data_IF_550120798368
#
_entry.id   IF_550120798368
#
_cell.length_a   1.000
_cell.length_b   1.000
_cell.length_c   1.000
_cell.angle_alpha   90.00
_cell.angle_beta   90.00
_cell.angle_gamma   90.00
#
_symmetry.space_group_name_H-M   'P 1'
#
loop_
_entity.id
_entity.type
_entity.pdbx_description
1 polymer ?
#
# COMPACT_ATOMS: atom_id res chain seq x y z
N UNK A 1 -17.10 -10.39 -21.42
CA UNK A 1 -17.79 -9.41 -21.36
C UNK A 1 -18.72 -8.93 -20.14
N UNK A 2 -18.55 -10.27 -19.08
CA UNK A 2 -18.61 -10.25 -17.93
C UNK A 2 -17.26 -10.14 -16.78
N UNK A 3 -16.32 -10.38 -17.33
CA UNK A 3 -15.50 -10.23 -16.55
C UNK A 3 -15.06 -8.64 -16.45
N UNK A 4 -14.49 -7.78 -17.17
CA UNK A 4 -14.64 -6.82 -17.28
C UNK A 4 -15.13 -5.76 -16.81
N UNK A 5 -16.83 -6.14 -16.63
CA UNK A 5 -17.32 -5.20 -16.07
C UNK A 5 -17.16 -5.21 -14.65
N UNK A 6 -17.01 -6.82 -14.30
CA UNK A 6 -16.78 -6.75 -12.31
C UNK A 6 -15.65 -5.98 -12.36
N UNK A 7 -14.20 -5.99 -12.78
CA UNK A 7 -13.30 -5.54 -12.57
C UNK A 7 -13.56 -4.21 -12.16
N UNK A 8 -13.91 -3.79 -13.16
CA UNK A 8 -14.50 -1.91 -13.49
C UNK A 8 -15.28 -1.52 -12.22
N UNK A 9 -16.16 -2.42 -11.66
CA UNK A 9 -16.98 -2.24 -10.50
C UNK A 9 -15.55 -2.44 -9.38
N UNK A 10 -15.18 -2.84 -9.26
CA UNK A 10 -13.74 -3.03 -8.00
C UNK A 10 -13.53 -2.24 -7.69
N UNK A 11 -12.53 -1.88 -8.98
CA UNK A 11 -11.90 -0.77 -9.42
C UNK A 11 -12.53 0.88 -9.10
N UNK A 12 -13.72 0.80 -9.47
CA UNK A 12 -14.58 1.94 -9.11
C UNK A 12 -14.59 2.24 -7.70
N UNK A 13 -14.86 1.40 -7.20
CA UNK A 13 -14.97 1.02 -5.49
C UNK A 13 -13.66 1.30 -4.28
N UNK A 14 -12.75 1.13 -5.18
CA UNK A 14 -11.25 1.15 -4.49
C UNK A 14 -11.48 2.51 -4.42
N UNK A 15 -11.48 3.33 -5.89
CA UNK A 15 -11.58 4.70 -6.05
C UNK A 15 -12.79 5.80 -4.94
N UNK A 16 -13.55 5.05 -5.26
CA UNK A 16 -14.83 5.83 -4.11
C UNK A 16 -14.27 5.80 -2.34
N UNK A 17 -13.62 4.74 -1.86
CA UNK A 17 -12.77 4.45 -1.19
C UNK A 17 -11.49 6.07 -0.99
N UNK A 18 -10.64 5.58 -2.04
CA UNK A 18 -9.62 6.78 -2.49
C UNK A 18 -10.61 8.57 -1.57
N UNK A 19 -11.32 8.61 -2.45
CA UNK A 19 -11.79 9.72 -2.19
C UNK A 19 -12.54 10.43 -1.11
N UNK A 20 -13.52 8.86 -0.11
CA UNK A 20 -13.75 8.66 1.01
C UNK A 20 -12.02 9.17 2.20
N UNK A 21 -11.06 8.26 1.99
CA UNK A 21 -10.24 8.81 2.98
C UNK A 21 -9.60 9.72 2.88
N UNK A 22 -9.68 10.74 1.46
CA UNK A 22 -9.34 12.08 1.32
C UNK A 22 -10.01 12.88 2.13
N UNK A 23 -11.65 12.70 2.28
CA UNK A 23 -12.24 13.79 2.63
C UNK A 23 -12.41 13.59 4.61
N UNK A 24 -12.21 12.11 4.96
CA UNK A 24 -11.92 12.02 5.99
C UNK A 24 -10.45 12.63 6.54
N UNK A 25 -9.43 12.34 6.00
CA UNK A 25 -8.34 12.81 6.57
C UNK A 25 -8.46 14.34 6.45
N UNK A 26 -8.92 14.82 5.28
CA UNK A 26 -9.03 16.61 5.58
C UNK A 26 -9.78 16.77 6.79
N UNK A 27 -10.88 16.57 7.19
CA UNK A 27 -11.71 16.77 8.67
C UNK A 27 -10.67 16.39 9.77
N UNK A 28 -10.38 15.11 10.07
CA UNK A 28 -9.65 14.38 11.10
C UNK A 28 -7.82 14.96 11.21
N UNK A 29 -7.35 14.80 10.18
CA UNK A 29 -6.43 15.56 10.27
C UNK A 29 -5.02 14.55 10.11
N UNK A 30 -5.77 13.02 11.20
CA UNK A 30 -4.67 11.91 11.49
C UNK A 30 -4.18 12.05 13.03
N UNK A 31 -3.57 11.32 13.52
CA UNK A 31 -3.12 11.59 14.89
C UNK A 31 -2.04 12.32 15.27
N UNK A 32 -1.32 12.86 16.40
CA UNK A 32 -0.36 13.35 16.51
C UNK A 32 1.23 12.98 16.46
N UNK A 33 1.44 11.77 16.34
CA UNK A 33 2.51 10.91 15.95
C UNK A 33 2.01 10.29 14.05
N UNK A 34 2.33 11.49 13.17
CA UNK A 34 2.11 10.76 11.56
C UNK A 34 2.49 9.21 11.13
N UNK A 35 3.54 8.82 11.79
CA UNK A 35 3.68 7.55 11.87
C UNK A 35 2.79 6.46 12.20
N UNK A 36 2.20 7.02 13.30
CA UNK A 36 1.39 5.43 13.76
C UNK A 36 0.23 5.54 13.03
N UNK A 37 -0.38 6.92 12.49
CA UNK A 37 -1.62 6.50 11.29
C UNK A 37 -1.29 6.08 10.15
N UNK A 38 0.40 6.34 9.85
CA UNK A 38 0.77 5.78 8.19
C UNK A 38 1.12 4.43 8.43
N UNK A 39 1.28 3.75 9.65
CA UNK A 39 1.32 2.50 9.97
C UNK A 39 0.45 1.46 10.08
N UNK A 40 -0.70 2.54 10.57
CA UNK A 40 -2.05 1.65 10.76
C UNK A 40 -2.86 1.67 9.08
N UNK A 41 -2.23 2.63 8.44
CA UNK A 41 -2.34 2.50 7.06
C UNK A 41 -2.24 1.23 6.30
N UNK A 42 -0.89 1.42 6.20
CA UNK A 42 0.10 0.08 5.85
C UNK A 42 -0.90 -1.09 6.31
N UNK A 43 -1.19 -1.37 7.86
CA UNK A 43 -1.35 -2.56 8.21
C UNK A 43 -2.86 -2.97 7.32
N UNK A 44 -3.85 -1.88 7.25
CA UNK A 44 -5.19 -2.19 7.13
C UNK A 44 -5.27 -2.40 5.35
N UNK A 45 -4.01 -1.92 4.16
CA UNK A 45 -3.61 -2.32 3.01
C UNK A 45 -3.26 -3.79 2.95
N UNK A 46 -2.23 -4.24 3.99
CA UNK A 46 -1.71 -5.10 3.56
C UNK A 46 -3.41 -6.48 4.33
N UNK A 47 -4.02 -6.20 4.98
CA UNK A 47 -5.05 -7.37 5.49
C UNK A 47 -5.95 -7.36 4.76
N UNK A 48 -6.43 -6.02 4.02
CA UNK A 48 -7.05 -5.98 2.39
C UNK A 48 -6.50 -6.78 1.80
N UNK A 49 -5.19 -6.74 1.32
CA UNK A 49 -4.49 -7.64 0.16
C UNK A 49 -4.56 -9.19 0.33
N UNK A 50 -4.63 -9.69 1.57
CA UNK A 50 -4.69 -10.60 1.88
C UNK A 50 -5.91 -11.66 1.76
N UNK A 51 -7.52 -10.48 2.19
CA UNK A 51 -8.48 -10.81 2.04
C UNK A 51 -9.04 -10.92 0.38
N UNK A 52 -8.56 -10.00 -0.53
CA UNK A 52 -8.51 -9.80 -1.79
C UNK A 52 -8.16 -11.11 -2.36
N UNK A 53 -6.96 -11.51 -2.00
CA UNK A 53 -6.45 -12.40 -2.61
C UNK A 53 -6.43 -14.12 -2.28
N UNK A 54 -7.76 -14.15 -0.88
CA UNK A 54 -8.28 -15.41 -0.15
C UNK A 54 -9.78 -15.76 -1.33
N UNK A 55 -10.50 -14.30 -1.57
CA UNK A 55 -11.54 -14.22 -1.80
C UNK A 55 -11.59 -14.54 -3.30
N UNK A 56 -13.21 -15.39 -3.31
CA UNK A 56 -13.61 -15.33 -4.67
C UNK A 56 -15.01 -14.89 -5.05
N UNK A 57 -15.63 -13.83 -3.81
CA UNK A 57 -16.69 -13.18 -3.70
C UNK A 57 -16.75 -11.57 -4.62
N UNK A 58 -17.09 -11.13 -5.13
CA UNK A 58 -16.90 -10.01 -6.03
C UNK A 58 -17.19 -9.16 -4.68
N UNK A 59 -18.11 -9.27 -3.74
CA UNK A 59 -18.55 -8.75 -2.97
C UNK A 59 -17.53 -8.16 -1.73
N UNK A 60 -16.94 -9.44 -1.52
CA UNK A 60 -15.73 -9.43 -0.29
C UNK A 60 -14.11 -8.67 -0.72
N UNK A 61 -14.24 -9.03 -2.42
CA UNK A 61 -12.95 -7.73 -3.14
C UNK A 61 -13.07 -6.84 -3.12
N UNK A 62 -14.66 -6.31 -3.30
CA UNK A 62 -14.94 -5.10 -3.49
C UNK A 62 -14.67 -4.15 -2.45
N UNK A 63 -15.71 -4.66 -1.47
CA UNK A 63 -15.12 -4.06 0.38
C UNK A 63 -14.21 -3.98 0.88
N UNK A 64 -13.25 -5.10 0.33
CA UNK A 64 -11.25 -4.61 0.34
C UNK A 64 -11.07 -4.22 -0.36
N UNK A 65 -11.05 -3.59 -1.42
CA UNK A 65 -10.65 -2.68 -2.39
C UNK A 65 -10.89 -1.82 -1.66
N UNK A 66 -12.39 -0.75 -1.05
CA UNK A 66 -12.50 0.28 -0.79
C UNK A 66 -12.06 0.07 0.60
N UNK A 67 -11.52 -0.84 1.52
CA UNK A 67 -10.78 -0.61 2.86
C UNK A 67 -9.22 0.22 2.59
N UNK A 68 -8.97 -0.99 1.13
CA UNK A 68 -7.30 -0.23 0.74
C UNK A 68 -7.20 1.03 0.43
N UNK A 69 -8.46 1.22 -0.51
CA UNK A 69 -8.12 2.91 -1.09
C UNK A 69 -8.32 3.74 0.34
N UNK A 70 -9.14 3.74 1.36
CA UNK A 70 -9.14 4.77 2.57
C UNK A 70 -8.08 4.52 3.04
N UNK A 71 -6.99 3.58 3.78
CA UNK A 71 -6.19 3.05 4.29
C UNK A 71 -4.77 3.88 2.98
N UNK A 72 -4.76 3.38 2.12
CA UNK A 72 -3.94 4.31 1.06
C UNK A 72 -4.16 5.67 0.97
N UNK A 73 -4.74 6.45 0.79
CA UNK A 73 -4.95 7.86 1.62
C UNK A 73 -4.55 8.22 2.57
N UNK A 74 -4.37 7.39 3.95
CA UNK A 74 -4.23 7.90 5.31
C UNK A 74 -2.57 7.45 5.73
N UNK A 75 -2.59 6.26 4.39
CA UNK A 75 -0.91 6.04 4.61
C UNK A 75 -0.09 7.31 4.01
N UNK A 76 -0.67 7.23 2.96
CA UNK A 76 0.43 8.38 1.68
C UNK A 76 0.02 10.45 2.48
N UNK A 77 -0.83 10.45 2.74
CA UNK A 77 -1.30 11.64 3.42
C UNK A 77 -0.13 11.97 4.64
N UNK A 78 -0.18 10.94 5.66
CA UNK A 78 0.87 11.11 6.67
C UNK A 78 2.30 10.86 6.59
N UNK A 79 2.80 10.14 5.58
CA UNK A 79 3.98 9.73 4.65
C UNK A 79 4.04 11.44 3.99
N UNK A 80 3.54 12.01 3.62
CA UNK A 80 3.97 13.29 2.83
C UNK A 80 4.00 14.42 4.26
N UNK A 81 2.81 13.88 4.94
CA UNK A 81 3.04 15.10 6.02
C UNK A 81 4.47 15.22 6.76
N UNK A 82 5.05 13.97 7.14
CA UNK A 82 6.27 13.76 7.66
C UNK A 82 7.32 14.04 7.06
N UNK A 83 7.61 14.17 5.98
CA UNK A 83 8.19 14.40 4.78
C UNK A 83 8.48 15.54 4.82
N UNK A 84 7.19 16.58 4.61
CA UNK A 84 6.93 18.13 5.03
C UNK A 84 7.69 18.22 6.35
N UNK A 85 7.60 17.97 7.65
CA UNK A 85 7.88 18.35 8.52
C UNK A 85 9.24 18.54 8.81
N UNK A 86 10.02 17.42 7.91
CA UNK A 86 11.78 17.22 8.15
C UNK A 86 12.48 17.50 7.09
N UNK A 87 12.06 18.07 5.82
CA UNK A 87 12.83 19.12 5.06
C UNK A 87 12.34 20.50 5.12
N UNK A 88 13.60 20.90 5.22
CA UNK A 88 13.78 22.41 5.09
C UNK A 88 12.70 22.81 3.80
N UNK A 89 12.42 24.08 3.61
CA UNK A 89 11.50 24.48 3.06
C UNK A 89 12.31 24.84 1.40
N UNK A 90 13.52 25.20 1.64
CA UNK A 90 14.51 25.28 0.58
C UNK A 90 14.50 24.64 -0.23
N UNK A 91 14.37 23.61 0.43
CA UNK A 91 14.57 21.72 -0.41
C UNK A 91 13.66 21.11 -0.62
N UNK A 92 12.81 21.61 -0.18
CA UNK A 92 11.21 20.52 -0.51
C UNK A 92 11.06 19.99 -1.92
N UNK A 93 11.15 21.19 -3.32
CA UNK A 93 11.29 20.38 -3.95
C UNK A 93 12.17 19.94 -4.52
N UNK A 94 12.95 19.50 -4.45
CA UNK A 94 14.47 18.78 -4.91
C UNK A 94 14.43 17.40 -4.05
N UNK A 95 14.00 17.39 -2.85
CA UNK A 95 13.42 16.25 -2.19
C UNK A 95 12.53 15.32 -2.50
N UNK A 96 11.52 16.13 -2.80
CA UNK A 96 9.91 15.81 -3.51
C UNK A 96 9.86 15.17 -4.71
N UNK A 97 10.51 15.70 -5.33
CA UNK A 97 10.74 15.62 -7.00
C UNK A 97 12.13 14.06 -7.26
N UNK A 98 13.36 14.05 -6.27
CA UNK A 98 13.84 12.92 -5.98
C UNK A 98 13.07 11.62 -5.64
N UNK A 99 12.26 11.84 -4.61
CA UNK A 99 11.16 10.77 -4.09
C UNK A 99 10.30 10.61 -5.17
N UNK A 100 9.79 11.44 -5.92
CA UNK A 100 8.72 11.01 -7.03
C UNK A 100 9.72 9.92 -7.74
N UNK A 101 10.91 10.59 -8.19
CA UNK A 101 11.81 10.03 -9.19
C UNK A 101 11.50 8.34 -8.79
N UNK A 102 12.76 8.30 -7.83
CA UNK A 102 12.56 6.86 -7.09
C UNK A 102 11.66 5.58 -7.14
N UNK A 103 10.68 6.76 -6.79
CA UNK A 103 8.71 5.80 -6.61
C UNK A 103 8.29 5.38 -7.79
N UNK A 104 8.35 6.59 -9.07
CA UNK A 104 8.01 5.88 -10.12
C UNK A 104 9.07 4.90 -10.59
N UNK A 105 10.53 5.04 -10.66
CA UNK A 105 11.53 4.14 -11.14
C UNK A 105 11.07 2.91 -10.72
N UNK A 106 10.82 3.00 -9.32
CA UNK A 106 10.58 1.67 -8.59
C UNK A 106 9.13 0.95 -8.93
N UNK A 107 8.35 1.77 -9.80
CA UNK A 107 6.91 1.06 -10.40
C UNK A 107 7.04 0.33 -11.43
N UNK A 108 7.96 0.77 -12.09
CA UNK A 108 8.15 0.45 -13.78
C UNK A 108 8.44 -1.25 -13.53
N UNK A 109 9.53 -1.50 -12.58
CA UNK A 109 9.98 -3.23 -12.16
C UNK A 109 8.51 -3.97 -12.41
N UNK A 110 7.55 -3.88 -10.88
CA UNK A 110 6.22 -4.73 -10.91
C UNK A 110 5.32 -4.68 -12.23
N UNK A 111 5.52 -3.24 -13.22
CA UNK A 111 4.71 -2.97 -14.24
C UNK A 111 5.45 -4.34 -15.42
N UNK A 112 6.73 -4.02 -15.45
CA UNK A 112 6.99 -5.15 -16.77
C UNK A 112 7.08 -6.26 -16.04
N UNK A 113 7.36 -6.81 -14.80
CA UNK A 113 7.71 -7.98 -14.23
C UNK A 113 6.20 -8.72 -14.51
N UNK A 114 5.09 -8.25 -13.58
CA UNK A 114 3.91 -9.15 -13.45
C UNK A 114 2.87 -9.25 -14.46
N UNK A 115 2.97 -9.02 -15.32
CA UNK A 115 2.47 -9.68 -16.87
C UNK A 115 2.82 -11.19 -17.00
N UNK A 116 4.53 -11.01 -17.61
CA UNK A 116 5.18 -12.59 -17.71
C UNK A 116 4.96 -13.52 -16.73
N UNK A 117 5.84 -12.82 -15.49
CA UNK A 117 5.27 -13.64 -14.20
C UNK A 117 4.22 -14.86 -13.91
N UNK A 118 2.73 -13.68 -14.03
CA UNK A 118 1.48 -14.20 -14.38
C UNK A 118 1.22 -15.09 -15.21
N UNK A 119 1.38 -14.96 -16.78
CA UNK A 119 0.78 -15.28 -17.41
C UNK A 119 1.45 -16.87 -18.01
N UNK A 120 3.24 -16.53 -18.05
CA UNK A 120 3.81 -17.63 -18.19
C UNK A 120 4.45 -18.42 -16.62
N UNK A 121 4.32 -18.06 -15.59
CA UNK A 121 4.68 -19.40 -14.73
C UNK A 121 3.15 -19.16 -13.54
N UNK A 122 3.21 -17.90 -13.06
CA UNK A 122 1.65 -18.34 -11.92
C UNK A 122 0.62 -19.21 -12.56
N UNK A 123 -0.29 -18.69 -13.51
CA UNK A 123 -1.08 -19.20 -14.01
C UNK A 123 -0.87 -21.12 -14.77
N UNK A 124 0.08 -21.13 -15.42
CA UNK A 124 0.78 -22.82 -15.38
C UNK A 124 1.04 -23.48 -14.11
N UNK A 125 1.39 -22.44 -12.92
CA UNK A 125 1.36 -23.22 -11.99
C UNK A 125 -0.18 -23.83 -10.93
N UNK A 126 -0.70 -22.68 -11.37
CA UNK A 126 -2.33 -22.66 -10.90
C UNK A 126 -2.82 -23.58 -11.66
N UNK A 127 -2.79 -24.06 -13.00
CA UNK A 127 -3.63 -25.11 -13.70
C UNK A 127 -3.90 -26.28 -13.23
N UNK A 128 -2.79 -26.58 -12.60
CA UNK A 128 -2.31 -28.04 -11.83
C UNK A 128 -2.80 -28.18 -11.12
N UNK A 129 -3.31 -29.18 -9.78
CA UNK A 129 -3.69 -29.17 -8.56
C UNK A 129 -2.46 -29.33 -7.76
N UNK A 130 -2.24 -28.64 -6.83
CA UNK A 130 -0.76 -28.59 -5.92
C UNK A 130 -1.63 -28.03 -4.74
N UNK A 131 -0.44 -28.04 -3.24
CA UNK A 131 -1.23 -27.58 -2.01
C UNK A 131 -1.87 -25.79 -2.09
N UNK A 132 -0.98 -25.25 -3.08
CA UNK A 132 -1.81 -23.97 -3.17
C UNK A 132 -2.87 -23.88 -3.71
N UNK A 133 -3.10 -24.49 -4.62
CA UNK A 133 -4.60 -24.65 -5.43
C UNK A 133 -5.65 -25.04 -4.70
N UNK A 134 -5.37 -25.91 -3.37
CA UNK A 134 -6.05 -26.31 -2.47
C UNK A 134 -6.97 -24.51 -1.64
N UNK A 135 -6.01 -23.85 -1.78
CA UNK A 135 -6.67 -22.85 -0.91
C UNK A 135 -6.87 -21.96 -1.80
N UNK A 136 -6.42 -21.34 -2.76
CA UNK A 136 -6.26 -20.61 -3.59
C UNK A 136 -7.30 -20.71 -5.30
N UNK A 137 -7.66 -22.52 -5.08
CA UNK A 137 -8.26 -22.40 -6.01
C UNK A 137 -7.46 -23.18 -7.42
N UNK A 138 -8.09 -23.52 -8.73
CA UNK A 138 -7.49 -24.13 -9.68
C UNK A 138 -7.54 -22.47 -10.70
N UNK A 139 -7.19 -22.00 -11.49
CA UNK A 139 -7.16 -21.19 -12.78
C UNK A 139 -6.30 -19.41 -12.72
N UNK A 140 -6.81 -18.68 -13.62
CA UNK A 140 -6.23 -17.47 -13.80
C UNK A 140 -6.23 -16.57 -12.71
N UNK A 141 -7.47 -16.52 -12.09
CA UNK A 141 -7.94 -15.32 -11.22
C UNK A 141 -7.46 -15.85 -9.67
N UNK A 142 -7.10 -17.08 -9.19
CA UNK A 142 -6.80 -17.55 -8.15
C UNK A 142 -5.18 -17.26 -7.98
N UNK A 143 -4.24 -17.42 -9.24
CA UNK A 143 -2.85 -16.70 -9.55
C UNK A 143 -2.47 -15.65 -9.56
N UNK A 144 -3.77 -14.38 -10.07
CA UNK A 144 -3.70 -13.31 -9.37
C UNK A 144 -3.73 -12.61 -8.37
N UNK A 145 -5.02 -13.62 -7.33
CA UNK A 145 -5.32 -13.46 -6.08
C UNK A 145 -3.81 -14.24 -5.05
N UNK A 146 -3.34 -14.60 -5.43
CA UNK A 146 -2.05 -15.46 -4.68
C UNK A 146 -1.01 -14.42 -4.76
N UNK A 147 -0.82 -13.41 -5.65
CA UNK A 147 -0.16 -12.60 -5.61
C UNK A 147 -0.17 -11.31 -4.61
N UNK A 148 -1.91 -10.77 -5.11
CA UNK A 148 -2.24 -10.10 -3.95
C UNK A 148 -2.16 -10.46 -2.58
N UNK A 149 -2.00 -11.53 -2.03
CA UNK A 149 -2.17 -12.25 -0.93
C UNK A 149 -1.04 -11.93 -0.52
N UNK A 150 0.45 -12.24 -1.27
CA UNK A 150 1.62 -12.22 -1.50
C UNK A 150 2.36 -10.86 -0.72
N UNK A 151 1.74 -9.85 -1.44
CA UNK A 151 1.95 -8.63 -1.52
C UNK A 151 1.59 -8.21 -0.06
N UNK A 152 0.34 -8.65 0.26
CA UNK A 152 0.02 -8.74 1.52
C UNK A 152 0.67 -9.07 2.93
N UNK A 153 1.04 -10.26 2.79
CA UNK A 153 1.97 -11.08 3.54
C UNK A 153 3.48 -10.10 3.64
N UNK A 154 3.99 -9.61 2.65
CA UNK A 154 5.17 -9.06 3.27
C UNK A 154 5.02 -7.64 3.24
N UNK A 155 4.01 -7.15 2.91
CA UNK A 155 3.46 -5.99 3.85
C UNK A 155 2.86 -5.87 5.06
N UNK A 156 2.80 -6.96 5.46
CA UNK A 156 2.55 -7.07 7.25
C UNK A 156 4.15 -7.48 7.48
N UNK A 157 4.91 -8.11 7.31
CA UNK A 157 6.55 -8.15 7.55
C UNK A 157 7.37 -6.86 7.56
N UNK A 158 6.83 -5.42 6.65
CA UNK A 158 7.25 -4.67 7.00
C UNK A 158 6.41 -3.73 8.28
N UNK A 159 4.79 -3.66 8.35
CA UNK A 159 4.66 -3.14 9.43
C UNK A 159 5.07 -3.59 10.65
N UNK A 160 5.69 -4.69 11.19
CA UNK A 160 6.10 -5.47 12.05
C UNK A 160 7.56 -5.06 12.35
N UNK A 161 8.51 -5.00 11.03
CA UNK A 161 9.80 -4.52 11.06
C UNK A 161 9.94 -3.25 11.67
N UNK A 162 8.67 -2.14 11.16
CA UNK A 162 8.45 -0.65 11.17
C UNK A 162 7.82 -0.41 12.75
N UNK A 163 6.84 -0.92 13.70
CA UNK A 163 6.90 -1.23 14.21
C UNK A 163 7.73 -1.36 15.53
N UNK A 164 8.60 -2.54 15.23
CA UNK A 164 9.68 -2.28 16.17
C UNK A 164 11.08 -1.38 16.12
N UNK A 165 11.41 -1.37 15.03
CA UNK A 165 12.31 -0.29 14.94
C UNK A 165 11.97 1.38 15.13
N UNK A 166 12.64 1.46 16.59
CA UNK A 166 12.79 3.12 17.26
C UNK A 166 13.02 3.87 16.51
N UNK A 167 13.99 3.99 15.20
CA UNK A 167 14.16 5.36 14.78
C UNK A 167 13.14 5.24 14.15
N UNK A 168 12.62 3.91 13.28
CA UNK A 168 11.04 4.55 12.36
C UNK A 168 10.40 5.16 13.12
N UNK A 169 9.73 4.95 14.30
CA UNK A 169 8.80 5.35 15.37
C UNK A 169 9.03 6.83 15.87
N UNK A 170 10.29 7.25 15.72
CA UNK A 170 10.67 8.64 16.59
C UNK A 170 11.20 9.23 15.47
N UNK A 171 11.03 9.04 14.04
CA UNK A 171 11.64 9.44 13.06
C UNK A 171 11.20 11.32 12.88
N UNK A 172 10.28 11.81 13.39
CA UNK A 172 9.04 13.31 13.56
C UNK A 172 10.06 13.38 15.18
N UNK A 173 10.58 12.54 15.95
CA UNK A 173 11.00 13.59 17.22
C UNK A 173 12.98 13.74 16.16
N UNK A 174 13.53 12.75 15.99
CA UNK A 174 15.25 12.43 15.57
C UNK A 174 15.08 13.60 14.57
N UNK A 175 13.77 14.45 13.40
CA UNK A 175 14.28 15.78 12.68
C UNK A 175 14.51 16.59 13.50
N UNK A 176 13.17 16.87 14.53
CA UNK A 176 13.17 17.97 15.58
C UNK A 176 14.35 18.71 16.03
N UNK A 177 15.18 17.43 16.72
CA UNK A 177 16.39 17.30 17.21
C UNK A 177 17.63 17.82 16.32
N UNK A 178 17.62 18.03 15.38
CA UNK A 178 18.53 17.94 14.01
C UNK A 178 18.15 19.65 13.28
N UNK A 179 16.83 19.64 13.46
CA UNK A 179 16.78 21.19 12.76
C UNK A 179 17.33 22.07 14.31
N UNK A 180 17.10 22.10 15.29
CA UNK A 180 17.48 22.85 16.54
C UNK A 180 19.23 23.31 16.70
N UNK A 181 19.55 21.77 16.33
CA UNK A 181 20.98 21.89 16.28
C UNK A 181 21.31 23.05 15.64
N UNK A 182 20.92 22.92 14.11
CA UNK A 182 21.42 23.93 13.14
C UNK A 182 21.37 25.47 13.75
N UNK A 183 19.93 25.74 14.10
CA UNK A 183 19.81 26.97 14.73
C UNK A 183 20.47 27.61 15.63
N UNK A 184 21.36 27.00 16.19
CA UNK A 184 21.92 26.79 17.35
C UNK A 184 23.53 27.36 16.41
N UNK A 185 24.14 27.02 15.18
CA UNK A 185 25.20 27.18 15.19
C UNK A 185 25.54 28.39 14.33
#
# INVERSE_FOLDING_TARGET
>A
NGSSVILGIVETIFGIGEILGGIIMSIWGGTKKKIKTLLLGIFVIALSQIFIGLSYSVITISVSGLLMGIANIFANASSQSIWQSIVPVNLQGRVFSARLFIAQFASLIPMLVSGPLVDNFLVRYFSNKNYLTMIFGVGKGPSIGFLAFLSGVLSIFVFIWAVKNLQVMNVEDLAQNYETKEVLI
#
